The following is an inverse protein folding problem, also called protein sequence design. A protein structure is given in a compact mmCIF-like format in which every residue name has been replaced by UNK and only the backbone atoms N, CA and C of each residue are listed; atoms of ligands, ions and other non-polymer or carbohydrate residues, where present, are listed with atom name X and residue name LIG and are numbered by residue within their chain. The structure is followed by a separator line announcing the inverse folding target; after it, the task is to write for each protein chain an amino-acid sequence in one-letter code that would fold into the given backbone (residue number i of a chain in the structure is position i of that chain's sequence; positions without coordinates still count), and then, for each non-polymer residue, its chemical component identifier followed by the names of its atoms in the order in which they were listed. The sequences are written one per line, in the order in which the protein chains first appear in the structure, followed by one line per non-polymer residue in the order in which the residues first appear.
data_IF_522604717194
#
_entry.id   IF_522604717194
#
_cell.length_a   1.000
_cell.length_b   1.000
_cell.length_c   1.000
_cell.angle_alpha   90.00
_cell.angle_beta   90.00
_cell.angle_gamma   90.00
#
_symmetry.space_group_name_H-M   'P 1'
#
loop_
_entity.id
_entity.type
_entity.pdbx_description
1 polymer ?
#
# COMPACT_ATOMS: atom_id res chain seq x y z
N UNK A 1 -15.55 -8.14 -1.47
CA UNK A 1 -15.10 -7.61 -2.25
C UNK A 1 -13.89 -7.78 -3.14
N UNK A 2 -13.47 -8.00 -4.61
CA UNK A 2 -12.13 -8.08 -4.72
C UNK A 2 -11.29 -7.11 -5.06
N UNK A 3 -10.36 -6.50 -4.74
CA UNK A 3 -9.99 -5.23 -5.38
C UNK A 3 -9.86 -5.08 -6.50
N UNK A 4 -10.19 -3.74 -6.87
CA UNK A 4 -10.29 -3.30 -9.10
C UNK A 4 -8.90 -2.63 -8.59
N UNK A 5 -8.10 -3.39 -10.07
CA UNK A 5 -7.51 -2.20 -11.06
C UNK A 5 -7.61 -0.80 -11.66
N UNK A 6 -7.07 0.03 -11.47
CA UNK A 6 -7.24 0.92 -12.29
C UNK A 6 -5.62 1.45 -12.88
N UNK A 7 -5.85 1.72 -14.54
CA UNK A 7 -4.71 2.31 -15.22
C UNK A 7 -5.24 3.89 -15.17
N UNK A 8 -4.53 4.94 -14.32
CA UNK A 8 -4.65 6.13 -14.24
C UNK A 8 -3.79 7.34 -15.49
N UNK A 9 -2.82 6.10 -16.21
CA UNK A 9 -1.89 6.70 -17.19
C UNK A 9 -0.53 6.73 -16.75
N UNK A 10 -0.21 7.90 -15.91
CA UNK A 10 0.66 7.67 -14.95
C UNK A 10 0.96 6.98 -13.96
N UNK A 11 0.26 6.48 -13.59
CA UNK A 11 0.23 5.53 -12.36
C UNK A 11 -0.73 4.35 -12.33
N UNK A 12 -0.34 2.73 -11.93
CA UNK A 12 -1.38 1.90 -12.04
C UNK A 12 -1.80 1.72 -10.61
N UNK A 13 -3.14 1.63 -10.51
CA UNK A 13 -4.03 1.70 -8.72
C UNK A 13 -3.76 0.19 -9.00
N UNK A 14 -3.47 -0.68 -7.65
CA UNK A 14 -3.39 -2.21 -7.26
C UNK A 14 -3.90 -2.55 -6.24
N UNK A 15 -3.83 -3.37 -5.84
CA UNK A 15 -4.08 -4.30 -4.45
C UNK A 15 -2.39 -3.83 -4.18
N UNK A 16 -1.76 -3.10 -2.63
CA UNK A 16 -1.05 -4.16 -1.99
C UNK A 16 -0.32 -5.25 -1.98
N UNK A 17 0.82 -5.85 -1.79
CA UNK A 17 1.33 -7.33 -2.00
C UNK A 17 2.27 -7.10 -1.37
N UNK A 18 2.58 -8.31 -1.14
CA UNK A 18 3.80 -8.80 -0.47
C UNK A 18 4.17 -10.62 -0.20
N UNK A 19 4.01 -10.71 -1.82
CA UNK A 19 4.18 -12.09 -2.46
C UNK A 19 5.87 -12.26 -2.89
N UNK A 20 5.85 -12.97 -3.40
CA UNK A 20 7.39 -13.42 -4.21
C UNK A 20 7.34 -12.91 -5.29
N UNK A 21 7.05 -11.86 -6.16
CA UNK A 21 6.83 -11.39 -7.79
C UNK A 21 7.06 -9.69 -7.07
N UNK A 22 6.04 -9.62 -6.09
CA UNK A 22 5.99 -8.25 -5.72
C UNK A 22 5.65 -7.84 -3.75
N UNK A 23 6.69 -6.94 -3.55
CA UNK A 23 6.64 -6.86 -2.21
C UNK A 23 6.75 -5.20 -1.84
N UNK A 24 5.65 -4.78 -0.99
CA UNK A 24 5.49 -3.53 -0.73
C UNK A 24 6.29 -3.07 0.85
N UNK A 25 6.00 -3.86 1.21
CA UNK A 25 6.53 -3.74 2.47
C UNK A 25 7.22 -2.99 2.51
N UNK A 26 9.17 -2.56 2.12
CA UNK A 26 10.07 -1.74 2.29
C UNK A 26 9.77 -0.78 2.03
N UNK A 27 8.69 -0.37 0.98
CA UNK A 27 8.63 1.05 0.16
C UNK A 27 7.62 1.45 1.75
N UNK A 28 6.54 1.13 2.02
CA UNK A 28 5.67 1.49 3.13
C UNK A 28 6.60 1.70 4.30
N UNK A 29 7.31 0.83 4.78
CA UNK A 29 8.08 1.10 6.15
C UNK A 29 9.13 2.99 5.74
N UNK A 30 9.70 2.65 4.40
CA UNK A 30 10.44 3.64 4.00
C UNK A 30 9.51 5.37 4.08
N UNK A 31 8.38 5.07 3.85
CA UNK A 31 6.90 5.98 3.39
C UNK A 31 6.06 6.28 4.86
N UNK A 32 5.98 5.34 5.88
CA UNK A 32 5.94 6.21 7.16
C UNK A 32 6.92 6.15 7.72
N UNK A 33 8.19 6.44 7.41
CA UNK A 33 9.25 6.37 8.25
C UNK A 33 9.60 8.40 7.86
N UNK A 34 9.42 8.55 7.12
CA UNK A 34 9.41 10.14 6.33
C UNK A 34 8.53 11.15 7.06
N UNK A 35 9.39 12.07 8.12
CA UNK A 35 9.19 13.36 8.41
C UNK A 35 8.00 14.00 7.52
N UNK A 36 8.28 14.32 6.76
CA UNK A 36 7.18 15.20 6.06
C UNK A 36 5.58 14.63 6.01
N UNK A 37 5.84 13.37 5.99
CA UNK A 37 4.47 12.28 5.98
C UNK A 37 3.89 12.02 7.53
N UNK A 38 4.75 11.69 8.77
CA UNK A 38 4.34 12.14 9.38
C UNK A 38 3.66 12.82 10.31
N UNK A 39 3.63 14.17 9.66
CA UNK A 39 2.82 15.18 9.87
C UNK A 39 1.33 15.12 9.85
N UNK A 40 1.32 14.74 8.59
CA UNK A 40 -0.34 14.64 8.29
C UNK A 40 -0.60 12.77 8.14
N UNK A 41 0.40 12.05 8.68
CA UNK A 41 -0.51 10.61 8.54
C UNK A 41 -0.23 10.22 10.36
N UNK A 42 -0.90 10.45 10.99
CA UNK A 42 -1.34 10.24 12.27
C UNK A 42 -1.53 8.59 12.64
N UNK A 43 -2.31 8.37 12.51
CA UNK A 43 -3.02 6.82 12.90
C UNK A 43 -2.47 5.77 12.58
N UNK A 44 -1.52 5.85 11.86
CA UNK A 44 -0.77 4.51 11.22
C UNK A 44 0.83 4.94 11.78
N UNK A 45 1.68 4.19 12.49
CA UNK A 45 3.49 4.03 12.40
C UNK A 45 3.58 2.53 12.16
N UNK A 46 4.31 2.33 11.02
CA UNK A 46 4.94 1.52 9.91
C UNK A 46 6.62 1.38 10.09
N UNK A 47 7.06 0.89 11.12
CA UNK A 47 8.44 0.93 11.45
C UNK A 47 9.36 -0.22 11.28
N UNK A 48 8.61 -1.56 11.09
CA UNK A 48 9.01 -2.56 10.28
C UNK A 48 8.06 -3.51 9.02
N UNK A 49 8.47 -4.51 8.54
CA UNK A 49 8.36 -5.22 7.72
C UNK A 49 6.96 -6.31 8.26
N UNK A 50 7.01 -6.52 9.57
CA UNK A 50 6.27 -7.33 9.71
C UNK A 50 4.71 -5.92 10.18
N UNK A 51 5.02 -5.58 10.66
CA UNK A 51 3.84 -4.27 10.50
C UNK A 51 3.44 -3.53 9.40
N UNK A 52 4.21 -3.58 8.61
CA UNK A 52 3.43 -3.45 7.22
C UNK A 52 3.14 -4.62 6.41
N UNK A 53 3.27 -5.71 6.66
CA UNK A 53 1.99 -6.58 6.90
C UNK A 53 1.18 -6.68 7.04
N UNK A 54 1.02 -6.29 8.11
CA UNK A 54 -0.15 -5.99 9.08
C UNK A 54 -1.11 -5.23 8.59
N UNK A 55 -0.47 -3.97 8.34
CA UNK A 55 -1.15 -3.15 7.39
C UNK A 55 -1.68 -3.45 5.74
N UNK A 56 -0.87 -4.49 5.51
CA UNK A 56 -1.53 -5.14 3.79
C UNK A 56 -2.94 -5.86 4.17
N UNK A 57 -1.97 -6.50 4.87
CA UNK A 57 -3.53 -7.41 5.59
C UNK A 57 -4.94 -7.00 5.85
N UNK A 58 -4.64 -6.17 6.65
CA UNK A 58 -5.59 -4.57 7.03
C UNK A 58 -6.52 -4.64 5.63
N UNK A 59 -5.50 -3.58 5.05
CA UNK A 59 -6.12 -3.00 3.43
C UNK A 59 -6.74 -4.28 2.74
N UNK A 60 -6.51 -5.61 2.93
CA UNK A 60 -7.13 -6.92 2.03
C UNK A 60 -8.40 -7.09 2.25
N UNK A 61 -8.63 -7.07 3.88
CA UNK A 61 -9.71 -7.25 4.82
C UNK A 61 -10.55 -6.06 4.42
N UNK A 62 -10.35 -4.89 4.39
CA UNK A 62 -11.38 -3.46 3.79
C UNK A 62 -11.60 -4.10 2.49
N UNK A 63 -10.93 -4.32 1.60
CA UNK A 63 -12.09 -4.29 0.45
C UNK A 63 -12.69 -6.09 0.52
N UNK A 64 -12.79 -6.74 1.09
CA UNK A 64 -13.17 -8.39 1.29
C UNK A 64 -14.63 -8.04 2.45
N UNK A 65 -14.61 -6.72 3.30
CA UNK A 65 -15.49 -6.83 4.69
C UNK A 65 -16.36 -5.53 3.08
N UNK A 66 -16.32 -4.97 2.25
CA UNK A 66 -16.73 -3.74 1.73
C UNK A 66 -16.31 -2.73 2.44
N UNK A 67 -16.00 -2.47 3.37
CA UNK A 67 -15.73 -1.44 4.38
C UNK A 67 -14.28 -0.64 3.72
N UNK A 68 -13.94 -0.37 2.88
CA UNK A 68 -12.65 0.43 2.65
C UNK A 68 -12.35 -0.05 1.39
N UNK A 69 -11.98 0.75 0.57
CA UNK A 69 -11.25 0.69 -1.01
C UNK A 69 -9.86 1.30 -0.62
N UNK A 70 -8.86 0.74 -1.13
CA UNK A 70 -7.22 1.88 -0.85
C UNK A 70 -6.25 0.76 -1.72
N UNK A 71 -5.64 1.22 -1.95
CA UNK A 71 -5.10 1.12 -3.30
C UNK A 71 -3.56 1.55 -3.32
N UNK A 72 -2.61 0.62 -3.39
CA UNK A 72 -1.26 0.85 -3.67
C UNK A 72 -1.02 1.51 -4.99
N UNK A 73 -1.00 3.22 -5.33
CA UNK A 73 -0.11 3.89 -6.30
C UNK A 73 0.96 3.22 -7.03
N UNK A 74 1.33 3.01 -8.23
CA UNK A 74 2.20 1.81 -8.71
C UNK A 74 3.23 2.74 -9.61
N UNK A 75 4.32 2.41 -10.04
CA UNK A 75 4.86 2.77 -11.09
C UNK A 75 4.34 2.08 -12.85
N UNK A 76 3.24 2.24 -13.52
CA UNK A 76 2.71 0.83 -14.59
C UNK A 76 4.27 -0.09 -14.71
N UNK A 77 5.14 -0.14 -15.26
CA UNK A 77 6.18 -0.73 -15.74
C UNK A 77 6.20 -1.81 -14.44
N UNK A 78 6.98 -1.35 -13.37
CA UNK A 78 7.79 -2.23 -12.46
C UNK A 78 6.91 -2.78 -11.53
N UNK A 79 5.31 -2.11 -11.41
CA UNK A 79 4.90 -2.04 -10.50
C UNK A 79 5.48 -1.54 -8.79
N UNK A 80 6.53 -0.81 -9.04
CA UNK A 80 7.01 0.03 -7.86
C UNK A 80 6.30 0.88 -7.02
N UNK A 81 5.90 0.44 -5.55
CA UNK A 81 4.87 1.11 -4.78
C UNK A 81 5.77 2.86 -4.89
N UNK A 82 4.77 4.02 -5.22
CA UNK A 82 4.64 5.24 -5.31
C UNK A 82 4.12 6.09 -3.83
N UNK A 83 3.01 5.11 -3.66
CA UNK A 83 2.04 5.58 -2.48
C UNK A 83 1.20 5.01 -2.30
N UNK A 84 0.17 5.42 -1.14
CA UNK A 84 -1.07 4.91 -1.28
C UNK A 84 -2.01 4.87 0.57
#
# INVERSE_FOLDING_TARGET
MEPVEINAGTCYLRAFRADDRLDDRPALVKAFSDPAMRRFVRAYRIETIDEAGDYIATRARGWKLNQRASWAIAEPTTGFLLGG
#
